data_IF_400528179085
#
_entry.id   IF_400528179085
#
_cell.length_a   1.000
_cell.length_b   1.000
_cell.length_c   1.000
_cell.angle_alpha   90.00
_cell.angle_beta   90.00
_cell.angle_gamma   90.00
#
_symmetry.space_group_name_H-M   'P 1'
#
loop_
_entity.id
_entity.type
_entity.pdbx_description
1 polymer ?
#
# COMPACT_ATOMS: atom_id res chain seq x y z
N UNK A 1 38.37 -5.69 -14.49
CA UNK A 1 38.14 -5.09 -14.09
C UNK A 1 37.51 -5.28 -14.11
N UNK A 2 36.97 -5.59 -14.26
CA UNK A 2 36.69 -5.52 -13.99
C UNK A 2 35.84 -5.54 -13.62
N UNK A 3 35.75 -5.75 -13.91
CA UNK A 3 35.05 -6.25 -13.22
C UNK A 3 35.46 -6.07 -13.07
N UNK A 4 34.74 -6.39 -13.28
CA UNK A 4 34.11 -6.27 -12.51
C UNK A 4 33.61 -5.96 -12.41
N UNK A 5 33.61 -6.09 -12.91
CA UNK A 5 32.35 -6.45 -12.76
C UNK A 5 31.59 -6.85 -12.76
N UNK A 6 31.47 -6.92 -12.49
CA UNK A 6 30.67 -7.01 -12.56
C UNK A 6 30.46 -7.24 -12.18
N UNK A 7 30.80 -7.49 -11.44
CA UNK A 7 29.95 -7.67 -10.99
C UNK A 7 29.30 -7.36 -10.49
N UNK A 8 29.29 -7.32 -10.60
CA UNK A 8 28.24 -7.43 -10.58
C UNK A 8 27.24 -7.21 -10.40
N UNK A 9 27.63 -7.52 -10.32
CA UNK A 9 26.65 -7.07 -9.76
C UNK A 9 26.09 -6.92 -9.57
N UNK A 10 26.54 -7.60 -9.43
CA UNK A 10 25.62 -6.23 -8.83
C UNK A 10 24.38 -5.99 -9.19
N UNK A 11 24.57 -5.95 -10.20
CA UNK A 11 23.14 -6.07 -11.05
C UNK A 11 22.05 -6.69 -10.72
N UNK A 12 22.19 -7.49 -9.62
CA UNK A 12 20.94 -8.30 -8.79
C UNK A 12 20.25 -7.40 -8.49
N UNK A 13 20.76 -6.37 -7.43
CA UNK A 13 19.69 -5.79 -6.77
C UNK A 13 18.86 -4.77 -7.10
N UNK A 14 16.99 -5.38 -6.94
CA UNK A 14 16.36 -4.41 -7.52
C UNK A 14 15.51 -4.03 -6.40
N UNK A 15 15.51 -2.56 -6.62
CA UNK A 15 15.28 -1.67 -6.13
C UNK A 15 13.67 -1.78 -6.01
N UNK A 16 13.56 -1.75 -4.49
CA UNK A 16 11.79 -2.03 -4.65
C UNK A 16 10.78 -0.66 -5.31
N UNK A 17 9.88 -1.32 -5.91
CA UNK A 17 8.90 0.09 -7.08
C UNK A 17 8.35 0.67 -5.82
N UNK A 18 8.45 2.12 -6.19
CA UNK A 18 7.61 2.97 -5.86
C UNK A 18 6.39 3.33 -5.97
N UNK A 19 6.07 2.34 -7.42
CA UNK A 19 4.56 2.36 -7.64
C UNK A 19 3.58 1.89 -6.44
N UNK A 20 2.50 2.63 -6.37
CA UNK A 20 1.36 1.83 -5.67
C UNK A 20 0.89 0.67 -5.92
N UNK A 21 0.76 1.40 -7.45
CA UNK A 21 0.18 -0.30 -7.63
C UNK A 21 0.97 -1.97 -7.57
N UNK A 22 1.94 -1.58 -8.22
CA UNK A 22 3.35 -2.68 -8.22
C UNK A 22 3.85 -3.16 -6.66
N UNK A 23 3.52 -1.91 -5.65
CA UNK A 23 4.00 -2.48 -4.32
C UNK A 23 2.99 -3.08 -3.74
N UNK A 24 1.64 -2.80 -4.10
CA UNK A 24 0.70 -3.35 -3.45
C UNK A 24 0.31 -4.82 -4.01
N UNK A 25 0.89 -5.22 -4.99
CA UNK A 25 0.55 -6.38 -5.97
C UNK A 25 1.69 -7.09 -5.24
N UNK A 26 2.74 -7.24 -5.33
CA UNK A 26 3.93 -7.73 -4.38
C UNK A 26 3.70 -7.50 -3.31
N UNK A 27 2.71 -6.78 -2.56
CA UNK A 27 2.62 -7.83 -0.99
C UNK A 27 1.41 -8.32 -0.70
N UNK A 28 0.41 -8.37 -1.61
CA UNK A 28 -0.72 -9.13 -1.57
C UNK A 28 -0.48 -10.54 -2.12
N UNK A 29 1.08 -10.91 -2.56
CA UNK A 29 0.64 -12.80 -3.00
C UNK A 29 1.65 -12.34 -3.71
N UNK A 30 2.78 -11.72 -4.12
CA UNK A 30 3.76 -11.71 -4.97
C UNK A 30 3.67 -11.72 -6.69
N UNK A 31 2.38 -11.12 -6.63
CA UNK A 31 2.24 -10.58 -7.81
C UNK A 31 3.32 -10.13 -9.02
N UNK A 32 3.64 -10.90 -10.18
CA UNK A 32 4.57 -10.04 -10.57
C UNK A 32 4.21 -8.53 -11.44
N UNK A 33 5.45 -7.59 -11.96
CA UNK A 33 4.67 -6.91 -12.45
C UNK A 33 4.18 -6.74 -13.93
N UNK A 34 4.45 -8.00 -14.58
CA UNK A 34 4.66 -8.34 -15.91
C UNK A 34 3.10 -9.16 -15.89
N UNK A 35 2.94 -9.33 -15.10
CA UNK A 35 1.28 -10.06 -14.90
C UNK A 35 0.58 -9.26 -14.24
N UNK A 36 -0.12 -8.37 -15.98
CA UNK A 36 -1.18 -7.37 -15.50
C UNK A 36 -2.89 -7.64 -15.62
N UNK A 37 -2.82 -9.10 -16.10
CA UNK A 37 -4.17 -9.31 -16.04
C UNK A 37 -5.44 -9.00 -14.71
N UNK A 38 -4.58 -9.06 -13.59
CA UNK A 38 -5.42 -8.29 -12.50
C UNK A 38 -5.48 -6.71 -12.00
N UNK A 39 -4.57 -6.18 -13.21
CA UNK A 39 -4.25 -4.60 -12.39
C UNK A 39 -6.07 -3.91 -12.72
N UNK A 40 -7.21 -3.85 -13.21
CA UNK A 40 -7.94 -3.43 -13.76
C UNK A 40 -8.86 -3.93 -12.01
N UNK A 41 -8.61 -4.84 -11.33
CA UNK A 41 -9.48 -5.02 -10.34
C UNK A 41 -8.36 -5.07 -9.26
N UNK A 42 -7.35 -4.68 -9.15
CA UNK A 42 -6.49 -4.18 -8.17
C UNK A 42 -6.57 -2.64 -8.02
N UNK A 43 -6.46 -2.23 -8.92
CA UNK A 43 -6.80 -0.66 -9.28
C UNK A 43 -7.92 -0.42 -7.97
N UNK A 44 -9.02 -0.50 -8.67
CA UNK A 44 -10.20 -0.47 -8.24
C UNK A 44 -10.42 -0.68 -6.52
N UNK A 45 -9.62 -1.81 -6.34
CA UNK A 45 -9.79 -2.16 -4.98
C UNK A 45 -8.60 -1.09 -4.26
N UNK A 46 -7.46 -1.11 -4.54
CA UNK A 46 -7.27 0.48 -4.10
C UNK A 46 -7.38 1.50 -3.81
N UNK A 47 -8.33 1.57 -4.80
CA UNK A 47 -9.19 3.01 -4.59
C UNK A 47 -10.07 3.07 -3.71
N UNK A 48 -10.45 1.85 -3.73
CA UNK A 48 -11.80 1.66 -2.88
C UNK A 48 -10.96 1.80 -0.98
N UNK A 49 -10.12 1.71 -1.09
CA UNK A 49 -9.37 1.61 -0.01
C UNK A 49 -8.79 3.09 0.34
N UNK A 50 -8.53 3.62 -0.58
CA UNK A 50 -8.12 4.55 -0.58
C UNK A 50 -9.42 5.72 -0.13
N UNK A 51 -10.45 5.70 -0.14
CA UNK A 51 -11.59 6.20 -0.12
C UNK A 51 -11.71 6.09 1.60
N UNK A 52 -11.89 5.07 1.77
CA UNK A 52 -11.93 4.49 2.99
C UNK A 52 -10.59 5.50 3.90
N UNK A 53 -9.84 5.48 3.86
CA UNK A 53 -8.43 6.09 4.31
C UNK A 53 -8.65 7.82 4.29
N UNK A 54 -9.47 7.70 3.30
CA UNK A 54 -10.14 9.39 3.33
C UNK A 54 -10.70 9.91 4.21
N UNK A 55 -11.65 9.09 4.38
CA UNK A 55 -12.85 8.36 5.27
C UNK A 55 -12.56 8.42 6.74
N UNK A 56 -11.47 8.37 6.95
CA UNK A 56 -10.78 7.94 8.36
C UNK A 56 -10.06 9.38 8.35
N UNK A 57 -9.76 10.49 7.36
CA UNK A 57 -9.16 11.81 8.05
C UNK A 57 -6.99 11.73 7.67
N UNK A 58 -7.07 10.12 7.16
CA UNK A 58 -5.94 9.73 6.50
C UNK A 58 -4.85 10.90 5.47
N UNK A 59 -6.31 11.00 4.65
CA UNK A 59 -5.61 11.87 3.24
C UNK A 59 -6.09 13.26 3.43
N UNK A 60 -5.11 13.87 2.71
CA UNK A 60 -5.40 15.64 2.79
C UNK A 60 -7.12 15.77 1.82
N UNK A 61 -6.65 14.82 0.66
CA UNK A 61 -7.74 15.16 -0.19
C UNK A 61 -7.68 14.01 -0.80
N UNK A 62 -9.16 13.83 -1.72
CA UNK A 62 -9.28 12.74 -2.45
C UNK A 62 -7.93 12.29 -3.26
N UNK A 63 -7.61 10.75 -3.48
CA UNK A 63 -6.65 10.42 -4.43
C UNK A 63 -7.05 9.13 -4.45
N UNK A 64 -6.94 8.65 -6.12
CA UNK A 64 -7.20 7.69 -6.54
C UNK A 64 -5.96 7.37 -7.74
N UNK A 65 -5.78 6.20 -8.29
CA UNK A 65 -5.29 5.65 -9.34
C UNK A 65 -6.36 5.76 -10.53
N UNK A 66 -5.43 6.09 -11.56
CA UNK A 66 -5.85 6.19 -12.54
C UNK A 66 -5.12 5.32 -13.92
N UNK A 67 -4.03 5.13 -13.79
CA UNK A 67 -3.19 4.80 -14.54
C UNK A 67 -2.28 3.61 -14.17
N UNK A 68 -2.11 3.34 -12.82
CA UNK A 68 -1.51 2.86 -11.75
C UNK A 68 0.21 2.93 -12.51
N UNK A 69 0.57 4.15 -12.55
CA UNK A 69 1.70 4.77 -12.57
C UNK A 69 2.04 5.60 -11.72
N UNK A 70 0.85 5.77 -10.89
CA UNK A 70 1.38 6.63 -9.52
C UNK A 70 1.96 6.51 -8.41
N UNK A 71 2.86 7.53 -8.37
CA UNK A 71 3.88 6.55 -7.25
C UNK A 71 3.43 7.32 -5.62
N UNK A 72 4.03 6.33 -4.34
CA UNK A 72 3.72 6.95 -3.32
C UNK A 72 4.14 8.06 -2.48
N UNK A 73 5.25 8.89 -3.41
CA UNK A 73 5.58 9.94 -3.11
C UNK A 73 4.50 10.98 -3.36
N UNK A 74 3.73 11.39 -4.28
CA UNK A 74 2.70 11.79 -4.48
C UNK A 74 1.15 11.93 -3.46
N UNK A 75 1.73 10.75 -2.69
CA UNK A 75 0.21 10.62 -2.06
C UNK A 75 0.07 11.48 -1.08
N UNK A 76 -1.49 12.14 -0.83
CA UNK A 76 -1.50 13.18 -0.16
C UNK A 76 -1.79 12.78 1.43
N UNK A 77 -1.00 12.05 2.04
CA UNK A 77 -1.40 11.64 3.29
C UNK A 77 -0.70 12.96 4.55
N UNK A 78 -1.24 13.18 5.68
CA UNK A 78 -1.15 13.53 6.96
C UNK A 78 0.12 12.57 7.92
N UNK A 79 0.24 11.28 7.31
CA UNK A 79 0.75 10.33 7.91
C UNK A 79 2.00 10.32 7.56
N UNK A 80 3.16 10.19 8.32
CA UNK A 80 4.52 10.77 8.04
C UNK A 80 5.13 8.84 7.37
N UNK A 81 4.27 8.03 8.27
CA UNK A 81 4.47 6.40 8.09
C UNK A 81 4.44 5.90 7.22
N UNK A 82 4.68 6.34 6.12
CA UNK A 82 4.32 5.43 4.71
C UNK A 82 4.22 4.19 4.90
N UNK A 83 4.79 3.20 5.78
CA UNK A 83 5.10 1.88 5.72
C UNK A 83 4.36 1.05 6.61
N UNK A 84 3.21 2.29 7.28
CA UNK A 84 2.19 2.05 7.73
C UNK A 84 0.95 1.73 6.76
N UNK A 85 0.91 2.79 6.30
CA UNK A 85 -0.23 2.89 4.98
C UNK A 85 0.22 2.00 3.47
N UNK A 86 1.09 1.66 3.16
CA UNK A 86 1.48 0.95 2.33
C UNK A 86 1.07 -0.57 3.04
N UNK A 87 1.27 -1.32 4.11
CA UNK A 87 1.10 -2.61 5.00
C UNK A 87 -0.58 -2.67 4.99
N UNK A 88 -1.15 -1.69 5.42
CA UNK A 88 -3.04 -1.48 5.33
C UNK A 88 -3.60 -1.31 4.05
N UNK A 89 -2.89 -0.59 3.45
CA UNK A 89 -3.54 -0.74 1.82
C UNK A 89 -3.11 -2.20 1.22
N UNK A 90 -2.04 -2.91 1.50
CA UNK A 90 -2.46 -4.63 0.90
C UNK A 90 -2.90 -4.84 1.62
N UNK A 91 -2.55 -5.43 3.14
CA UNK A 91 -3.95 -6.07 3.96
C UNK A 91 -5.31 -6.18 2.97
N UNK A 92 -5.73 -4.85 3.33
CA UNK A 92 -7.29 -4.40 3.20
C UNK A 92 -7.76 -5.33 1.35
N UNK A 93 -6.64 -4.54 0.83
CA UNK A 93 -6.61 -5.17 -1.13
C UNK A 93 -6.88 -6.32 -1.21
N UNK A 94 -5.88 -7.30 -0.64
CA UNK A 94 -6.11 -8.68 0.03
C UNK A 94 -7.33 -8.87 0.19
N UNK A 95 -8.03 -8.25 1.34
CA UNK A 95 -9.31 -9.09 2.08
C UNK A 95 -10.60 -8.58 0.55
N UNK A 96 -10.32 -7.82 -0.22
CA UNK A 96 -11.28 -7.96 -1.50
C UNK A 96 -10.54 -8.85 -2.98
N UNK A 97 -9.41 -8.91 -2.87
CA UNK A 97 -9.29 -9.31 -3.59
C UNK A 97 -9.40 -10.63 -3.91
N UNK A 98 -8.33 -11.41 -2.79
CA UNK A 98 -8.43 -12.88 -2.58
C UNK A 98 -8.38 -12.68 -0.99
N UNK A 99 -9.76 -13.44 -0.74
CA UNK A 99 -9.46 -13.07 1.10
C UNK A 99 -8.83 -14.63 1.76
N UNK A 100 -8.36 -14.16 2.70
CA UNK A 100 -8.01 -15.69 3.41
C UNK A 100 -9.11 -16.37 3.93
N UNK A 101 -9.34 -17.41 4.53
CA UNK A 101 -10.38 -18.25 5.07
C UNK A 101 -10.05 -18.91 6.40
N UNK A 102 -10.87 -19.46 7.52
CA UNK A 102 -10.84 -19.66 8.73
C UNK A 102 -9.98 -18.55 9.63
N UNK A 103 -8.70 -19.30 10.60
CA UNK A 103 -8.25 -18.67 11.26
C UNK A 103 -7.43 -17.61 10.94
N UNK A 104 -6.93 -17.86 9.28
CA UNK A 104 -6.33 -16.34 9.15
C UNK A 104 -7.05 -15.33 8.31
N UNK A 105 -8.31 -15.88 8.06
CA UNK A 105 -9.16 -14.33 7.71
C UNK A 105 -9.51 -13.87 9.41
N UNK A 106 -9.69 -14.54 10.41
CA UNK A 106 -10.06 -13.92 11.67
C UNK A 106 -8.45 -12.81 11.79
N UNK A 107 -7.33 -13.58 11.66
CA UNK A 107 -6.28 -12.94 12.28
C UNK A 107 -6.01 -11.17 11.57
N UNK A 108 -6.07 -11.74 10.13
CA UNK A 108 -6.19 -10.66 8.91
C UNK A 108 -7.27 -9.54 9.63
N UNK A 109 -8.23 -9.86 9.97
CA UNK A 109 -9.25 -8.82 10.44
C UNK A 109 -8.67 -7.88 11.72
N UNK A 110 -8.11 -9.19 12.85
CA UNK A 110 -7.76 -7.83 13.59
C UNK A 110 -6.73 -7.16 13.45
N UNK A 111 -5.73 -7.62 12.51
CA UNK A 111 -4.36 -6.58 11.74
C UNK A 111 -4.96 -5.59 11.49
N UNK A 112 -6.20 -5.47 10.48
CA UNK A 112 -6.55 -4.18 10.07
C UNK A 112 -7.38 -3.67 10.53
N UNK A 113 -7.92 -3.86 11.78
CA UNK A 113 -8.39 -3.17 12.71
C UNK A 113 -7.56 -2.75 13.52
N UNK A 114 -6.42 -3.32 14.26
CA UNK A 114 -5.49 -2.33 14.83
C UNK A 114 -4.71 -1.30 13.72
N UNK A 115 -4.54 -1.71 12.69
CA UNK A 115 -3.64 -0.47 11.96
C UNK A 115 -4.85 0.72 12.00
N UNK A 116 -6.16 0.09 11.04
CA UNK A 116 -7.11 1.49 11.78
C UNK A 116 -7.14 2.20 12.88
N UNK A 117 -6.71 1.96 13.70
CA UNK A 117 -6.86 2.39 15.17
C UNK A 117 -5.47 3.10 14.94
N UNK A 118 -4.45 2.36 14.48
CA UNK A 118 -2.91 3.24 14.85
C UNK A 118 -3.44 4.44 13.70
N UNK A 119 -3.70 4.25 12.75
CA UNK A 119 -4.12 5.23 12.09
C UNK A 119 -4.73 6.71 12.39
N UNK A 120 -5.66 6.14 12.85
CA UNK A 120 -6.35 7.19 13.70
C UNK A 120 -5.51 7.70 14.83
N UNK A 121 -4.73 7.23 15.52
CA UNK A 121 -3.98 7.87 16.45
C UNK A 121 -2.90 8.68 15.93
N UNK A 122 -2.63 8.58 14.66
CA UNK A 122 -2.12 9.24 14.26
C UNK A 122 -2.07 10.63 13.74
N UNK A 123 -3.30 10.47 13.49
CA UNK A 123 -3.89 11.53 12.54
C UNK A 123 -5.09 12.58 13.62
N UNK A 124 -5.96 11.63 14.90
CA UNK A 124 -5.66 12.77 16.16
C UNK A 124 -5.13 13.78 16.82
N UNK A 125 -4.15 13.41 17.09
CA UNK A 125 -3.20 14.21 17.87
C UNK A 125 -2.88 15.42 16.85
N UNK A 126 -2.68 15.60 15.12
CA UNK A 126 -2.91 16.58 14.78
C UNK A 126 -3.85 18.08 14.55
N UNK A 127 -5.04 16.91 14.69
CA UNK A 127 -6.36 17.82 14.48
C UNK A 127 -6.25 18.52 16.06
N UNK A 128 -5.99 17.79 17.14
CA UNK A 128 -5.71 18.66 18.23
C UNK A 128 -5.57 19.59 18.30
N UNK A 129 -4.22 19.11 18.13
CA UNK A 129 -3.14 20.46 18.14
C UNK A 129 -2.95 21.84 16.93
N UNK A 130 -3.93 21.47 16.27
CA UNK A 130 -4.22 22.65 15.11
C UNK A 130 -5.33 23.66 15.60
N UNK A 131 -5.91 23.37 16.91
CA UNK A 131 -6.41 24.57 17.29
C UNK A 131 -5.73 25.32 18.42
#
# INVERSE_FOLDING_TARGET
MLVNGGFNMTTTVVQPSTSILQSTKKLIGGIAESYTVFDPDIITHINTVFFILYQLGVLKEPFSLESGTEEWEVFPTYVEDLQLIKTYTAHKVRMFFDPPSGAAKEAADNLIAEMEWRLNVEVDPKEVNSE
#
